data_IF_010355875596
#
_entry.id   IF_010355875596
#
_cell.length_a   1.000
_cell.length_b   1.000
_cell.length_c   1.000
_cell.angle_alpha   90.00
_cell.angle_beta   90.00
_cell.angle_gamma   90.00
#
_symmetry.space_group_name_H-M   'P 1'
#
loop_
_entity.id
_entity.type
_entity.pdbx_description
1 polymer ?
#
# COMPACT_ATOMS: atom_id res chain seq x y z
N UNK A 1 -0.51 7.25 15.16
CA UNK A 1 -1.94 7.44 14.66
C UNK A 1 -2.61 6.27 14.97
N UNK A 2 -1.98 5.03 14.87
CA UNK A 2 -2.82 3.95 14.61
C UNK A 2 -3.01 3.65 16.30
N UNK A 3 -2.19 3.69 17.20
CA UNK A 3 -2.79 3.26 18.57
C UNK A 3 -3.45 5.16 18.99
N UNK A 4 -3.45 5.61 19.12
CA UNK A 4 -4.62 7.02 19.17
C UNK A 4 -5.89 6.46 18.76
N UNK A 5 -5.86 6.02 17.33
CA UNK A 5 -7.21 6.05 16.58
C UNK A 5 -7.85 4.98 16.72
N UNK A 6 -7.56 4.09 17.77
CA UNK A 6 -8.24 2.64 18.18
C UNK A 6 -8.29 1.95 17.12
N UNK A 7 -7.46 1.82 15.93
CA UNK A 7 -7.35 1.17 14.31
C UNK A 7 -7.29 -0.20 14.28
N UNK A 8 -6.55 -0.88 16.11
CA UNK A 8 -6.48 -2.33 16.14
C UNK A 8 -6.87 -2.53 17.90
N UNK A 9 -6.69 -3.68 18.04
CA UNK A 9 -7.01 -3.93 19.53
C UNK A 9 -5.96 -3.37 19.84
N UNK A 10 -6.72 -2.82 21.19
CA UNK A 10 -5.48 -2.25 22.38
C UNK A 10 -4.25 -3.54 22.54
N UNK A 11 -4.14 -4.48 23.07
CA UNK A 11 -3.18 -5.11 23.43
C UNK A 11 -2.41 -5.23 22.11
N UNK A 12 -3.06 -5.43 20.71
CA UNK A 12 -2.10 -5.48 19.82
C UNK A 12 -1.58 -4.40 19.54
N UNK A 13 -1.89 -2.81 20.27
CA UNK A 13 -1.46 -2.12 19.50
C UNK A 13 -0.05 -1.17 19.40
N UNK A 14 0.87 -1.42 20.78
CA UNK A 14 2.15 -1.54 20.43
C UNK A 14 2.87 -2.73 20.28
N UNK A 15 2.76 -3.86 20.13
CA UNK A 15 3.70 -4.91 19.51
C UNK A 15 3.54 -4.95 18.08
N UNK A 16 1.99 -4.40 17.42
CA UNK A 16 1.92 -3.92 16.06
C UNK A 16 2.51 -2.83 15.46
N UNK A 17 2.84 -1.70 16.59
CA UNK A 17 3.18 -0.53 16.25
C UNK A 17 4.97 -0.74 15.87
N UNK A 18 5.15 -1.24 17.28
CA UNK A 18 7.01 -1.92 17.30
C UNK A 18 7.47 -2.62 15.38
N UNK A 19 6.51 -3.45 15.57
CA UNK A 19 6.45 -4.48 14.22
C UNK A 19 6.97 -3.34 13.16
N UNK A 20 5.81 -2.36 13.02
CA UNK A 20 5.98 -1.54 11.97
C UNK A 20 6.90 -0.60 12.02
N UNK A 21 7.62 -0.12 12.74
CA UNK A 21 8.79 0.87 12.77
C UNK A 21 9.98 -0.45 12.58
N UNK A 22 10.45 -1.52 13.18
CA UNK A 22 11.39 -2.39 12.93
C UNK A 22 11.30 -3.01 11.88
N UNK A 23 10.11 -2.90 11.02
CA UNK A 23 10.54 -3.47 9.82
C UNK A 23 10.23 -2.35 8.60
N UNK A 24 10.36 -1.31 9.13
CA UNK A 24 10.64 0.18 8.56
C UNK A 24 12.18 0.40 8.16
N UNK A 25 12.38 0.09 9.50
CA UNK A 25 14.01 0.37 10.14
C UNK A 25 14.58 -1.00 8.96
N UNK A 26 14.73 -2.19 8.89
CA UNK A 26 15.12 -2.93 8.54
C UNK A 26 14.78 -2.36 6.95
N UNK A 27 13.91 -2.33 6.17
CA UNK A 27 13.44 -2.16 4.91
C UNK A 27 14.56 -1.14 4.32
N UNK A 28 14.49 0.48 5.06
CA UNK A 28 15.59 1.31 4.34
C UNK A 28 16.99 1.01 4.66
N UNK A 29 17.09 0.44 5.99
CA UNK A 29 18.58 -0.01 6.02
C UNK A 29 19.24 -0.99 5.02
N UNK A 30 18.80 -1.79 4.62
CA UNK A 30 19.21 -2.88 3.52
C UNK A 30 18.97 -2.17 1.92
N UNK A 31 19.98 -2.39 1.60
CA UNK A 31 20.29 -1.86 -0.16
C UNK A 31 19.92 -2.69 -1.00
N UNK A 32 19.35 -4.09 -0.48
CA UNK A 32 19.34 -4.87 -1.33
C UNK A 32 17.61 -4.44 -1.68
N UNK A 33 16.40 -4.04 -0.54
CA UNK A 33 15.53 -3.95 -1.11
C UNK A 33 15.12 -2.98 -2.31
N UNK A 34 15.65 -2.55 -2.59
CA UNK A 34 15.93 -1.49 -4.09
C UNK A 34 16.82 -2.62 -5.29
N UNK A 35 15.47 -2.85 -6.11
CA UNK A 35 16.34 -3.59 -7.17
C UNK A 35 17.37 -2.75 -8.35
N UNK A 36 18.03 -3.57 -8.83
CA UNK A 36 18.85 -2.71 -9.76
C UNK A 36 17.83 -1.70 -11.29
N UNK A 37 16.59 -2.40 -11.60
CA UNK A 37 15.84 -1.68 -12.01
C UNK A 37 14.96 -0.31 -11.46
N UNK A 38 15.04 0.11 -10.37
CA UNK A 38 14.26 0.66 -9.20
C UNK A 38 12.95 -0.05 -9.07
N UNK A 39 12.60 -0.91 -8.67
CA UNK A 39 11.71 -1.51 -8.51
C UNK A 39 11.99 -1.75 -6.76
N UNK A 40 10.89 -2.26 -5.89
CA UNK A 40 11.42 -2.75 -4.67
C UNK A 40 11.25 -4.16 -4.27
N UNK A 41 11.57 -4.68 -3.67
CA UNK A 41 11.79 -5.99 -2.75
C UNK A 41 10.38 -5.66 -1.92
N UNK A 42 9.47 -6.43 -1.69
CA UNK A 42 8.66 -6.42 -0.48
C UNK A 42 7.68 -5.42 -0.59
N UNK A 43 6.76 -4.76 0.46
CA UNK A 43 5.90 -3.68 0.55
C UNK A 43 6.71 -2.43 1.19
N UNK A 44 6.93 -1.87 0.18
CA UNK A 44 7.86 -0.51 0.14
C UNK A 44 7.79 0.28 1.29
N UNK A 45 7.00 -0.50 2.38
CA UNK A 45 6.85 0.54 3.67
C UNK A 45 5.77 1.51 3.99
N UNK A 46 5.23 2.08 3.03
CA UNK A 46 4.39 2.98 2.85
C UNK A 46 3.09 3.05 3.79
N UNK A 47 3.52 3.36 5.05
CA UNK A 47 2.82 2.81 6.13
C UNK A 47 1.67 4.23 6.33
N UNK A 48 2.14 5.42 6.29
CA UNK A 48 1.07 6.72 5.99
C UNK A 48 -0.10 6.54 5.19
N UNK A 49 0.30 5.73 4.17
CA UNK A 49 -0.71 5.41 2.68
C UNK A 49 -2.23 4.40 3.43
N UNK A 50 -1.08 3.27 4.22
CA UNK A 50 -1.68 2.01 4.87
C UNK A 50 -2.48 2.37 5.69
N UNK A 51 -2.08 3.08 6.82
CA UNK A 51 -3.01 3.62 7.94
C UNK A 51 -3.95 4.73 7.42
N UNK A 52 -3.53 5.26 6.87
CA UNK A 52 -4.49 6.39 6.14
C UNK A 52 -6.40 5.48 5.37
N UNK A 53 -5.65 4.61 4.55
CA UNK A 53 -6.81 3.25 4.02
C UNK A 53 -7.18 2.81 5.16
N UNK A 54 -6.80 2.18 6.84
CA UNK A 54 -7.38 1.79 7.36
C UNK A 54 -7.98 2.26 8.37
N UNK A 55 -8.01 3.82 8.28
CA UNK A 55 -9.17 4.94 9.02
C UNK A 55 -10.35 4.93 8.08
N UNK A 56 -10.11 5.27 7.02
CA UNK A 56 -11.18 5.78 6.28
C UNK A 56 -12.02 4.32 5.77
N UNK A 57 -11.32 3.37 5.33
CA UNK A 57 -11.97 1.65 5.18
C UNK A 57 -13.16 1.22 6.65
N UNK A 58 -12.43 2.31 7.42
CA UNK A 58 -13.19 2.30 9.18
C UNK A 58 -13.70 0.32 9.39
N UNK A 59 -12.76 -0.30 8.82
CA UNK A 59 -12.79 -1.92 9.09
C UNK A 59 -12.50 -2.18 10.73
N UNK A 60 -13.38 -3.34 11.30
CA UNK A 60 -13.25 -3.82 12.43
C UNK A 60 -11.82 -3.94 12.73
N UNK A 61 -11.13 -3.38 14.41
CA UNK A 61 -10.00 -3.21 14.81
C UNK A 61 -8.85 -4.58 14.79
N UNK A 62 -9.87 -5.99 15.04
CA UNK A 62 -9.52 -7.02 14.49
C UNK A 62 -9.20 -7.48 12.96
N UNK A 63 -9.69 -6.86 12.07
CA UNK A 63 -9.31 -7.06 10.67
C UNK A 63 -8.35 -6.36 10.24
N UNK A 64 -8.16 -5.16 10.73
CA UNK A 64 -7.13 -4.00 11.01
C UNK A 64 -5.19 -4.51 11.47
N UNK A 65 -5.81 -5.07 12.43
CA UNK A 65 -4.34 -5.88 12.53
C UNK A 65 -4.14 -7.36 12.04
N UNK A 66 -5.13 -8.06 11.42
CA UNK A 66 -4.35 -8.86 10.62
C UNK A 66 -3.77 -8.37 9.12
N UNK A 67 -4.45 -7.22 8.69
CA UNK A 67 -3.79 -6.77 7.66
C UNK A 67 -2.60 -5.78 8.14
N UNK A 68 -2.06 -5.18 9.13
CA UNK A 68 -1.29 -4.43 9.46
C UNK A 68 0.14 -5.64 9.63
N UNK A 69 0.03 -6.81 10.04
CA UNK A 69 1.08 -7.84 10.84
C UNK A 69 1.08 -8.43 9.26
N UNK A 70 0.13 -8.67 7.67
CA UNK A 70 0.15 -9.10 6.67
C UNK A 70 1.03 -8.14 6.06
N UNK A 71 0.69 -6.86 5.88
CA UNK A 71 2.04 -5.88 5.22
C UNK A 71 2.93 -5.94 6.63
N UNK A 72 3.75 -6.32 7.88
CA UNK A 72 4.94 -6.39 8.16
C UNK A 72 5.30 -7.60 7.70
N UNK A 73 4.87 -8.62 7.71
CA UNK A 73 5.30 -9.80 6.81
C UNK A 73 5.73 -9.77 5.35
N UNK A 74 4.77 -9.25 4.84
CA UNK A 74 5.08 -8.44 3.03
C UNK A 74 6.23 -7.43 2.96
N UNK A 75 6.44 -7.08 3.98
CA UNK A 75 8.11 -6.12 3.95
C UNK A 75 9.21 -7.43 3.57
N UNK A 76 9.38 -8.29 4.11
CA UNK A 76 10.35 -9.38 3.69
C UNK A 76 9.82 -10.19 2.40
N UNK A 77 9.04 -10.02 1.94
CA UNK A 77 8.66 -10.99 1.09
C UNK A 77 9.17 -10.90 -0.63
N UNK A 78 9.67 -11.67 -0.96
CA UNK A 78 10.28 -12.30 -2.02
C UNK A 78 10.16 -11.37 -3.43
N UNK A 79 8.71 -10.56 -3.33
CA UNK A 79 7.61 -10.05 -4.52
C UNK A 79 8.28 -8.79 -4.52
N UNK A 80 9.17 -8.53 -6.09
CA UNK A 80 9.26 -6.98 -6.56
C UNK A 80 8.42 -6.69 -7.00
N UNK A 81 7.50 -5.18 -6.12
CA UNK A 81 7.22 -4.47 -7.11
C UNK A 81 7.37 -3.20 -8.27
N UNK A 82 7.50 -3.57 -8.99
CA UNK A 82 7.40 -2.17 -10.08
C UNK A 82 7.38 -1.26 -9.65
N UNK A 83 7.82 0.05 -9.67
CA UNK A 83 7.07 1.44 -9.47
C UNK A 83 6.38 2.02 -10.31
N UNK A 84 5.15 2.14 -10.22
CA UNK A 84 4.12 2.60 -11.44
C UNK A 84 4.57 3.58 -12.65
N UNK A 85 4.88 4.10 -12.46
CA UNK A 85 5.52 5.44 -13.48
C UNK A 85 6.69 4.57 -14.34
N UNK A 86 6.82 3.45 -14.33
CA UNK A 86 8.07 2.76 -14.88
C UNK A 86 7.10 1.57 -16.10
N UNK A 87 5.78 1.63 -15.78
CA UNK A 87 4.75 0.70 -16.73
C UNK A 87 4.67 1.82 -17.89
N UNK A 88 5.60 1.51 -19.24
CA UNK A 88 5.12 2.31 -20.55
C UNK A 88 3.63 2.35 -20.73
N UNK A 89 3.29 0.67 -21.13
CA UNK A 89 2.04 0.49 -21.47
C UNK A 89 1.32 1.19 -20.94
N UNK A 90 1.06 1.49 -19.59
CA UNK A 90 -0.34 1.63 -18.82
C UNK A 90 -0.21 2.70 -18.73
N UNK A 91 0.54 3.90 -18.69
CA UNK A 91 1.47 5.42 -18.15
C UNK A 91 0.28 6.37 -18.06
N UNK A 92 -0.69 6.18 -19.02
CA UNK A 92 -1.59 7.06 -19.27
C UNK A 92 -2.46 6.93 -18.33
N UNK A 93 -3.27 5.67 -18.38
CA UNK A 93 -4.14 5.44 -17.00
C UNK A 93 -3.52 4.94 -15.52
N UNK A 94 -2.51 4.29 -15.83
CA UNK A 94 -1.78 4.74 -14.27
C UNK A 94 -2.00 6.34 -13.72
N UNK A 95 -1.32 7.46 -14.42
CA UNK A 95 -1.50 8.56 -13.92
C UNK A 95 -3.06 9.11 -13.71
N UNK A 96 -3.88 8.71 -14.27
CA UNK A 96 -5.13 9.13 -14.31
C UNK A 96 -5.68 8.12 -12.97
N UNK A 97 -5.73 7.30 -12.65
CA UNK A 97 -6.02 6.57 -11.97
C UNK A 97 -4.92 7.36 -10.17
N UNK A 98 -4.08 7.28 -10.88
CA UNK A 98 -3.70 8.14 -9.39
C UNK A 98 -4.06 9.67 -8.91
N UNK A 99 -4.47 10.43 -10.32
CA UNK A 99 -5.22 11.57 -10.30
C UNK A 99 -6.37 11.41 -9.26
N UNK A 100 -7.30 10.33 -9.89
CA UNK A 100 -8.26 10.07 -9.33
C UNK A 100 -8.61 9.61 -7.67
N UNK A 101 -7.11 8.90 -7.59
CA UNK A 101 -6.98 8.23 -5.85
C UNK A 101 -6.51 9.71 -4.76
N UNK A 102 -5.83 10.49 -5.70
CA UNK A 102 -5.30 11.61 -4.85
C UNK A 102 -6.63 12.97 -4.73
N UNK A 103 -7.45 13.25 -5.51
CA UNK A 103 -9.01 13.83 -5.28
C UNK A 103 -9.40 12.95 -4.40
N UNK A 104 -10.01 11.79 -4.44
CA UNK A 104 -10.64 10.63 -3.63
C UNK A 104 -9.88 10.97 -1.91
N UNK A 105 -8.71 11.02 -2.00
CA UNK A 105 -7.60 10.90 -0.95
C UNK A 105 -7.85 12.30 0.01
N UNK A 106 -7.95 13.58 -0.70
CA UNK A 106 -8.58 15.06 -0.48
C UNK A 106 -9.84 14.95 -0.04
N UNK A 107 -11.15 14.45 -0.59
CA UNK A 107 -12.21 14.71 -0.62
C UNK A 107 -12.50 13.72 0.92
N UNK A 108 -11.99 12.42 0.93
CA UNK A 108 -11.75 11.83 1.96
C UNK A 108 -11.26 12.36 3.94
N UNK A 109 -10.13 13.58 3.51
CA UNK A 109 -9.47 14.18 4.55
C UNK A 109 -10.31 15.56 4.91
N UNK A 110 -11.26 16.11 3.94
CA UNK A 110 -12.15 16.84 4.37
C UNK A 110 -13.13 16.81 4.73
N UNK A 111 -13.71 15.78 4.44
CA UNK A 111 -14.56 14.79 5.22
C UNK A 111 -14.42 14.23 6.39
N UNK A 112 -12.98 14.85 7.30
CA UNK A 112 -12.85 13.65 8.50
C UNK A 112 -12.79 12.56 8.52
N UNK A 113 -12.25 12.02 7.36
CA UNK A 113 -11.82 10.25 7.41
C UNK A 113 -12.99 9.22 7.29
N UNK A 114 -14.57 10.78 6.70
CA UNK A 114 -15.64 9.42 6.72
C UNK A 114 -16.17 10.03 5.85
N UNK A 115 -15.79 9.29 4.12
CA UNK A 115 -16.04 10.24 2.92
C UNK A 115 -17.00 9.13 2.80
N UNK A 116 -17.83 9.44 1.58
CA UNK A 116 -19.07 8.95 1.13
C UNK A 116 -18.64 7.70 0.91
N UNK A 117 -19.76 6.54 0.57
CA UNK A 117 -19.29 4.89 -0.13
C UNK A 117 -18.76 5.14 -1.51
N UNK A 118 -19.28 6.39 -2.46
CA UNK A 118 -18.76 6.45 -3.60
C UNK A 118 -16.86 7.03 -3.65
N UNK A 119 -15.99 7.64 -2.95
CA UNK A 119 -15.37 7.89 -2.53
C UNK A 119 -14.24 6.66 -2.14
N UNK A 120 -15.16 6.24 -0.90
CA UNK A 120 -14.76 4.76 -0.37
C UNK A 120 -14.32 3.88 -1.48
N UNK A 121 -15.18 3.78 -2.47
CA UNK A 121 -14.73 2.52 -3.58
C UNK A 121 -13.78 3.18 -4.62
N UNK A 122 -13.81 4.25 -4.62
CA UNK A 122 -12.54 4.80 -5.92
C UNK A 122 -11.32 4.50 -5.00
N UNK A 123 -10.97 4.99 -3.51
CA UNK A 123 -9.87 4.66 -2.63
C UNK A 123 -9.58 3.44 -2.91
N UNK A 124 -10.57 2.02 -2.63
CA UNK A 124 -10.45 1.07 -2.53
C UNK A 124 -9.91 0.19 -4.54
N UNK A 125 -10.44 0.63 -5.16
CA UNK A 125 -10.13 0.43 -6.62
C UNK A 125 -8.81 0.76 -7.14
N UNK A 126 -8.76 1.91 -7.08
CA UNK A 126 -7.39 2.47 -7.37
C UNK A 126 -6.36 2.11 -6.60
N UNK A 127 -6.40 1.95 -5.20
CA UNK A 127 -5.32 1.12 -4.24
C UNK A 127 -5.10 -0.33 -5.32
N UNK A 128 -6.38 -0.87 -4.93
CA UNK A 128 -5.94 -2.30 -5.94
C UNK A 128 -5.26 -2.38 -6.92
N UNK A 129 -5.48 -1.70 -7.94
CA UNK A 129 -5.09 -1.25 -9.38
C UNK A 129 -3.88 -1.22 -8.93
N UNK A 130 -2.92 -0.08 -8.55
CA UNK A 130 -1.70 0.78 -8.02
C UNK A 130 -0.97 -0.53 -7.20
N UNK A 131 -1.45 -1.01 -6.55
CA UNK A 131 -1.04 -2.38 -5.89
C UNK A 131 -0.54 -3.40 -6.89
N UNK A 132 -1.49 -3.52 -7.73
CA UNK A 132 -1.52 -4.91 -8.46
C UNK A 132 -1.01 -4.60 -9.84
N UNK A 133 -1.08 -3.26 -10.73
CA UNK A 133 -0.35 -3.38 -12.08
C UNK A 133 0.88 -3.93 -11.91
N UNK A 134 2.15 -3.72 -11.03
CA UNK A 134 3.27 -4.03 -11.87
C UNK A 134 3.52 -5.35 -11.53
N UNK A 135 2.58 -6.07 -11.11
CA UNK A 135 2.65 -7.72 -10.82
C UNK A 135 2.13 -8.18 -12.22
N UNK A 136 1.10 -7.61 -12.66
CA UNK A 136 0.61 -7.55 -13.92
C UNK A 136 1.38 -7.87 -15.02
N UNK A 137 2.17 -6.79 -15.28
CA UNK A 137 3.09 -6.42 -16.36
C UNK A 137 3.94 -7.51 -16.57
N UNK A 138 5.00 -7.43 -15.09
CA UNK A 138 5.68 -8.73 -14.97
C UNK A 138 5.14 -10.10 -15.87
N UNK A 139 4.16 -10.30 -15.03
CA UNK A 139 3.38 -11.71 -15.44
C UNK A 139 3.22 -11.93 -16.96
N UNK A 140 2.68 -10.76 -17.90
CA UNK A 140 2.63 -10.03 -19.31
C UNK A 140 3.72 -10.86 -19.95
N UNK A 141 4.84 -9.90 -19.12
CA UNK A 141 6.19 -9.82 -19.98
C UNK A 141 7.19 -11.19 -19.91
N UNK A 142 7.24 -11.96 -18.44
CA UNK A 142 7.25 -13.83 -18.83
C UNK A 142 6.34 -14.15 -20.03
N UNK A 143 5.23 -14.24 -20.31
CA UNK A 143 4.49 -15.08 -21.10
C UNK A 143 5.33 -14.53 -22.36
N UNK A 144 5.72 -13.14 -22.72
CA UNK A 144 6.43 -13.01 -24.40
C UNK A 144 7.80 -12.99 -24.49
N UNK A 145 8.09 -13.88 -23.43
CA UNK A 145 9.37 -14.40 -23.46
C UNK A 145 10.95 -13.20 -23.71
N UNK A 146 10.07 -12.25 -22.88
CA UNK A 146 10.95 -10.86 -23.10
C UNK A 146 12.01 -10.79 -21.59
N UNK A 147 13.27 -11.52 -22.06
CA UNK A 147 14.21 -11.25 -21.01
C UNK A 147 15.15 -9.65 -20.99
#
# INVERSE_FOLDING_TARGET
VMVRAELVPAPLAWPLAAAVLISSAFYFADSEMKTAEGGFRGFPAIWNVAVFLLAVFALPASVNAVLVAALVMATFAPFAFIHPFRVRRFRMLTVAVLCAWMVAAILAIAAGLRPAPWTTAVLAVASLYLAGIGAVVRWAERRQGVR
#
